data_IF_190369251714
#
_entry.id   IF_190369251714
#
_cell.length_a   1.000
_cell.length_b   1.000
_cell.length_c   1.000
_cell.angle_alpha   90.00
_cell.angle_beta   90.00
_cell.angle_gamma   90.00
#
_symmetry.space_group_name_H-M   'P 1'
#
loop_
_entity.id
_entity.type
_entity.pdbx_description
1 polymer ?
#
# COMPACT_ATOMS: atom_id res chain seq x y z
N UNK A 1 -1.63 -11.32 10.90
CA UNK A 1 -0.43 -10.90 9.40
C UNK A 1 0.09 -9.94 9.64
N UNK A 2 0.20 -8.55 10.79
CA UNK A 2 1.27 -7.65 11.01
C UNK A 2 2.14 -7.84 11.22
N UNK A 3 2.36 -9.17 12.26
CA UNK A 3 3.96 -9.65 12.85
C UNK A 3 4.54 -10.07 11.64
N UNK A 4 4.06 -10.90 10.16
CA UNK A 4 4.32 -11.74 9.67
C UNK A 4 5.31 -10.35 8.83
N UNK A 5 4.79 -9.24 8.32
CA UNK A 5 5.47 -8.30 7.34
C UNK A 5 6.45 -7.88 8.05
N UNK A 6 6.45 -7.48 9.23
CA UNK A 6 7.51 -7.33 10.68
C UNK A 6 8.69 -7.96 10.53
N UNK A 7 8.60 -9.54 10.49
CA UNK A 7 9.88 -10.61 10.16
C UNK A 7 10.86 -9.69 9.86
N UNK A 8 12.21 -10.04 9.88
CA UNK A 8 13.40 -9.42 9.72
C UNK A 8 13.94 -9.87 8.15
N UNK A 9 13.44 -11.16 7.66
CA UNK A 9 13.66 -11.49 6.34
C UNK A 9 12.67 -10.90 5.42
N UNK A 10 11.28 -10.56 6.36
CA UNK A 10 10.19 -10.31 5.62
C UNK A 10 10.72 -8.66 5.15
N UNK A 11 10.98 -7.72 5.90
CA UNK A 11 11.13 -6.57 6.23
C UNK A 11 12.13 -6.23 5.24
N UNK A 12 13.13 -7.19 4.62
CA UNK A 12 14.26 -6.72 4.00
C UNK A 12 14.01 -7.20 2.47
N UNK A 13 12.78 -8.22 2.19
CA UNK A 13 12.42 -8.81 1.18
C UNK A 13 11.80 -6.82 0.37
N UNK A 14 10.71 -6.78 1.31
CA UNK A 14 10.06 -5.32 1.11
C UNK A 14 10.82 -4.13 1.04
N UNK A 15 12.24 -4.23 1.51
CA UNK A 15 12.33 -2.63 1.98
C UNK A 15 13.55 -2.61 0.13
N UNK A 16 13.90 -3.93 -0.20
CA UNK A 16 14.48 -4.03 -1.21
C UNK A 16 13.12 -3.84 -2.86
N UNK A 17 12.32 -4.05 -2.78
CA UNK A 17 11.55 -3.92 -3.71
C UNK A 17 11.02 -2.28 -3.42
N UNK A 18 10.73 -1.51 -2.24
CA UNK A 18 11.24 0.03 -2.19
C UNK A 18 12.38 0.87 -3.21
N UNK A 19 13.53 -0.29 -2.37
CA UNK A 19 14.52 0.95 -2.68
C UNK A 19 14.56 1.06 -4.49
N UNK A 20 14.33 0.02 -4.89
CA UNK A 20 14.40 0.29 -6.87
C UNK A 20 13.43 1.35 -7.08
N UNK A 21 12.33 2.17 -6.26
CA UNK A 21 11.87 3.41 -6.70
C UNK A 21 13.03 4.63 -6.50
N UNK A 22 12.23 5.56 -7.06
CA UNK A 22 13.21 6.79 -7.01
C UNK A 22 12.51 7.66 -6.51
N UNK A 23 10.74 7.56 -6.62
CA UNK A 23 9.48 8.72 -6.38
C UNK A 23 9.19 8.20 -4.83
N UNK A 24 8.93 8.99 -4.37
CA UNK A 24 8.38 9.10 -2.75
C UNK A 24 6.56 7.87 -2.94
N UNK A 25 6.06 8.79 -3.96
CA UNK A 25 4.62 7.76 -4.01
C UNK A 25 4.92 6.35 -4.71
N UNK A 26 5.36 6.24 -5.81
CA UNK A 26 6.12 4.88 -6.36
C UNK A 26 6.99 3.64 -5.21
N UNK A 27 7.45 4.61 -4.20
CA UNK A 27 8.09 3.40 -2.92
C UNK A 27 7.06 3.36 -1.75
N UNK A 28 5.82 3.64 -1.89
CA UNK A 28 4.97 3.37 -0.72
C UNK A 28 4.16 2.55 -1.69
N UNK A 29 3.71 2.43 -2.92
CA UNK A 29 3.32 1.60 -3.64
C UNK A 29 3.43 0.34 -3.96
N UNK A 30 5.02 0.27 -3.99
CA UNK A 30 5.57 -1.03 -3.96
C UNK A 30 5.86 -1.31 -2.81
N UNK A 31 5.46 -0.59 -1.60
CA UNK A 31 5.64 -1.32 -0.63
C UNK A 31 4.19 -2.38 -0.10
N UNK A 32 3.31 -1.60 -0.89
CA UNK A 32 1.76 -2.17 -0.51
C UNK A 32 2.11 -3.14 -1.58
N UNK A 33 2.30 -3.37 -2.74
CA UNK A 33 2.13 -4.20 -3.53
C UNK A 33 3.09 -5.56 -3.19
N UNK A 34 4.07 -5.01 -2.98
CA UNK A 34 5.02 -6.41 -1.99
C UNK A 34 4.83 -7.12 -0.94
N UNK A 35 3.95 -6.11 0.25
CA UNK A 35 3.40 -6.62 1.34
C UNK A 35 2.43 -7.47 0.68
N UNK A 36 1.78 -7.34 0.09
CA UNK A 36 0.58 -7.99 -0.42
C UNK A 36 0.86 -9.00 -0.98
N UNK A 37 1.48 -9.43 -1.82
CA UNK A 37 2.29 -10.24 -2.48
C UNK A 37 3.07 -11.20 -1.47
N UNK A 38 3.82 -10.52 -1.05
CA UNK A 38 4.06 -11.58 0.78
C UNK A 38 2.71 -12.48 1.32
N UNK A 39 2.17 -11.62 1.94
CA UNK A 39 0.95 -12.04 2.44
C UNK A 39 -0.14 -13.13 1.59
N UNK A 40 -0.20 -13.04 0.69
CA UNK A 40 -1.14 -13.84 -0.47
C UNK A 40 0.12 -15.22 -0.35
N UNK A 41 1.42 -15.33 -0.80
CA UNK A 41 2.59 -16.20 -0.55
C UNK A 41 2.78 -16.88 0.86
N UNK A 42 2.53 -16.20 1.81
CA UNK A 42 2.83 -16.92 3.11
C UNK A 42 1.29 -17.57 3.17
N UNK A 43 -0.32 -16.96 3.06
CA UNK A 43 -1.04 -17.88 2.80
C UNK A 43 -1.36 -19.02 1.92
N UNK A 44 -0.80 -19.10 1.13
CA UNK A 44 -0.68 -20.07 0.04
C UNK A 44 0.26 -21.25 0.24
N UNK A 45 1.27 -20.74 0.77
CA UNK A 45 2.33 -21.80 1.21
C UNK A 45 2.21 -22.19 3.01
N UNK A 46 0.78 -21.78 3.41
CA UNK A 46 0.70 -22.28 4.70
C UNK A 46 1.48 -21.84 5.94
N UNK A 47 2.30 -21.00 5.67
CA UNK A 47 3.45 -20.35 6.34
C UNK A 47 2.74 -19.67 6.96
N UNK A 48 1.59 -18.26 6.78
CA UNK A 48 1.16 -17.89 7.77
C UNK A 48 -0.74 -18.65 7.28
N UNK A 49 -0.98 -18.87 9.06
CA UNK A 49 -2.61 -18.79 8.97
C UNK A 49 -3.24 -17.70 9.14
N UNK A 50 -4.10 -17.78 7.89
CA UNK A 50 -4.96 -16.54 8.03
C UNK A 50 -6.30 -17.55 8.25
N UNK A 51 -7.08 -16.42 9.50
CA UNK A 51 -8.46 -16.92 9.53
C UNK A 51 -9.80 -16.75 8.31
N UNK A 52 -10.65 -17.64 8.55
CA UNK A 52 -11.56 -17.79 7.05
C UNK A 52 -12.29 -16.28 6.87
N UNK A 53 -12.23 -15.71 7.92
CA UNK A 53 -13.02 -14.11 7.93
C UNK A 53 -11.65 -13.34 7.44
N UNK A 54 -10.54 -13.24 7.59
CA UNK A 54 -9.39 -12.86 7.11
C UNK A 54 -9.40 -13.21 5.59
N UNK A 55 -10.06 -14.16 5.04
CA UNK A 55 -9.10 -14.02 3.92
C UNK A 55 -10.21 -12.70 2.60
N UNK A 56 -11.33 -12.50 2.69
CA UNK A 56 -12.01 -11.99 2.52
C UNK A 56 -11.31 -10.39 2.28
N UNK A 57 -10.64 -10.35 3.72
CA UNK A 57 -10.08 -8.86 4.23
C UNK A 57 -8.53 -8.90 3.09
N UNK A 58 -8.41 -9.89 2.82
CA UNK A 58 -7.03 -9.94 2.33
C UNK A 58 -7.20 -10.04 0.16
N UNK A 59 -8.16 -10.15 0.57
CA UNK A 59 -8.80 -10.09 -1.05
C UNK A 59 -9.37 -9.18 -1.31
N UNK A 60 -10.06 -8.23 -0.67
CA UNK A 60 -10.22 -6.54 -0.20
C UNK A 60 -8.83 -5.88 -0.94
N UNK A 61 -8.13 -6.31 0.57
CA UNK A 61 -6.98 -5.59 0.36
C UNK A 61 -6.03 -5.52 -1.12
N UNK A 62 -5.82 -6.82 -1.54
CA UNK A 62 -4.92 -7.09 -2.76
C UNK A 62 -6.09 -5.80 -3.84
N UNK A 63 -7.53 -5.76 -3.88
CA UNK A 63 -7.87 -5.63 -5.09
C UNK A 63 -7.43 -3.64 -4.93
N UNK A 64 -7.53 -3.55 -3.72
CA UNK A 64 -7.64 -2.09 -3.53
C UNK A 64 -6.06 -1.33 -3.68
N UNK A 65 -5.13 -2.38 -3.22
CA UNK A 65 -3.37 -2.56 -3.85
C UNK A 65 -3.35 -2.41 -5.51
N UNK A 66 -4.01 -3.50 -6.30
CA UNK A 66 -3.95 -3.30 -7.50
C UNK A 66 -4.39 -2.19 -8.55
N UNK A 67 -5.69 -1.03 -7.50
CA UNK A 67 -6.12 -0.10 -8.07
C UNK A 67 -5.35 1.35 -7.81
N UNK A 68 -4.35 1.05 -7.22
CA UNK A 68 -3.65 1.94 -6.44
C UNK A 68 -2.97 2.86 -8.25
N UNK A 69 -3.03 3.92 -8.22
CA UNK A 69 -2.52 4.49 -9.74
C UNK A 69 -0.77 4.44 -10.37
N UNK A 70 -0.46 4.76 -11.18
CA UNK A 70 0.91 4.22 -11.14
C UNK A 70 1.64 5.79 -11.15
N UNK A 71 1.29 6.68 -10.65
CA UNK A 71 1.70 8.04 -10.66
C UNK A 71 1.06 8.87 -9.41
N UNK A 72 1.77 9.55 -8.38
CA UNK A 72 1.45 10.60 -7.97
C UNK A 72 0.49 11.38 -8.40
N UNK A 73 0.12 12.00 -9.40
CA UNK A 73 -0.34 13.22 -9.69
C UNK A 73 -1.89 12.74 -10.20
N UNK A 74 -2.12 11.65 -10.52
CA UNK A 74 -3.18 10.52 -10.63
C UNK A 74 -3.57 10.35 -9.31
N UNK A 75 -2.83 9.66 -8.19
CA UNK A 75 -3.53 9.88 -7.05
C UNK A 75 -4.04 10.58 -6.50
N UNK A 76 -3.11 11.81 -6.25
CA UNK A 76 -3.37 13.10 -5.71
C UNK A 76 -4.99 13.69 -6.24
N UNK A 77 -5.16 13.37 -7.53
CA UNK A 77 -6.03 14.08 -7.96
C UNK A 77 -7.45 13.10 -8.25
N UNK A 78 -7.74 12.09 -7.79
CA UNK A 78 -8.34 10.92 -7.04
C UNK A 78 -8.97 11.24 -5.84
N UNK A 79 -7.87 11.59 -4.77
CA UNK A 79 -8.17 11.75 -3.78
C UNK A 79 -8.65 13.11 -3.41
N UNK A 80 -8.26 14.12 -3.94
CA UNK A 80 -8.34 15.64 -3.69
C UNK A 80 -10.13 15.74 -3.48
N UNK A 81 -11.19 15.42 -3.92
CA UNK A 81 -12.45 15.35 -3.99
C UNK A 81 -12.71 14.79 -2.69
N UNK A 82 -12.36 13.76 -2.63
CA UNK A 82 -12.85 12.90 -0.94
C UNK A 82 -12.78 14.23 -0.14
N UNK A 83 -11.11 14.70 0.13
CA UNK A 83 -11.32 15.37 1.08
C UNK A 83 -11.18 17.27 1.13
N UNK A 84 -12.42 17.28 0.34
CA UNK A 84 -13.59 18.69 -0.05
C UNK A 84 -14.11 18.86 1.60
N UNK A 85 -13.75 19.51 2.43
CA UNK A 85 -14.71 19.79 3.63
C UNK A 85 -13.77 19.70 4.75
N UNK A 86 -12.33 18.68 4.85
CA UNK A 86 -12.25 18.21 6.01
C UNK A 86 -11.05 19.31 6.32
N UNK A 87 -10.75 19.03 7.34
CA UNK A 87 -9.55 20.05 7.91
C UNK A 87 -8.27 19.83 7.04
N UNK A 88 -7.94 20.01 5.93
CA UNK A 88 -6.79 19.85 5.02
C UNK A 88 -6.62 20.61 4.15
N UNK A 89 -5.65 21.64 4.21
CA UNK A 89 -4.95 22.58 3.77
C UNK A 89 -4.02 22.14 2.64
N UNK A 90 -4.37 22.07 1.50
CA UNK A 90 -3.37 21.65 0.15
C UNK A 90 -2.31 22.14 0.17
N UNK A 91 -1.96 23.82 0.24
CA UNK A 91 -0.80 24.66 0.96
C UNK A 91 0.29 24.00 1.39
N UNK A 92 0.06 23.27 3.05
CA UNK A 92 0.78 22.75 4.15
C UNK A 92 1.73 21.48 3.15
N UNK A 93 1.13 21.06 2.52
CA UNK A 93 1.73 19.58 1.62
C UNK A 93 2.27 20.09 0.33
N UNK A 94 2.46 21.33 -0.47
CA UNK A 94 2.88 21.92 -1.48
C UNK A 94 2.62 21.89 -2.58
N UNK A 95 1.43 21.47 -2.13
CA UNK A 95 -0.36 21.75 -2.99
C UNK A 95 -0.70 22.53 -3.63
N UNK A 96 -1.08 22.85 -5.03
CA UNK A 96 -1.92 23.76 -5.28
C UNK A 96 -3.26 24.20 -4.53
N UNK A 97 -3.52 25.36 -4.04
CA UNK A 97 -4.99 25.55 -3.32
C UNK A 97 -6.23 25.68 -4.38
N UNK A 98 -6.95 24.34 -4.11
CA UNK A 98 -8.28 24.54 -4.94
C UNK A 98 -8.81 25.80 -5.50
#
# INVERSE_FOLDING_TARGET
PQAHVLRPDVVLRISAEIAKEEQPYRRTRAAVLAAVAELRAAQASGTLRVLENEKKWLDRLAREADSLPDSEEEFVAEMAPELRGAPYLPQEYGLPAD
#
